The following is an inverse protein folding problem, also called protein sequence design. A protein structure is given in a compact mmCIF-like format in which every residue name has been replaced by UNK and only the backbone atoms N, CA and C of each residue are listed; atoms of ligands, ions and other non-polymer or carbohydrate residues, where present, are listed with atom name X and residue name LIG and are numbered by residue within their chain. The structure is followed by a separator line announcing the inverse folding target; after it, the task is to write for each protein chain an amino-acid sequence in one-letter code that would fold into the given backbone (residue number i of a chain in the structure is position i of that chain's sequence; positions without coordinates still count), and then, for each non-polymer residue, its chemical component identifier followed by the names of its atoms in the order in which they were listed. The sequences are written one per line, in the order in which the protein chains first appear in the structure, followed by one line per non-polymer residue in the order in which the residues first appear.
data_IF_615302317422
#
_entry.id   IF_615302317422
#
_cell.length_a   1.000
_cell.length_b   1.000
_cell.length_c   1.000
_cell.angle_alpha   90.00
_cell.angle_beta   90.00
_cell.angle_gamma   90.00
#
_symmetry.space_group_name_H-M   'P 1'
#
loop_
_entity.id
_entity.type
_entity.pdbx_description
1 polymer ?
#
# COMPACT_ATOMS: atom_id res chain seq x y z
N UNK A 1 93.41 36.01 3.48
CA UNK A 1 92.44 35.92 1.78
C UNK A 1 92.94 34.71 1.47
N UNK A 2 91.50 34.17 1.07
CA UNK A 2 91.96 32.71 0.49
C UNK A 2 90.23 32.54 -0.34
N UNK A 3 90.45 32.55 -1.90
CA UNK A 3 89.25 31.93 -2.42
C UNK A 3 88.59 30.27 -1.48
N UNK A 4 87.49 30.91 -1.48
CA UNK A 4 86.79 29.25 -1.88
C UNK A 4 85.43 29.17 -3.47
N UNK A 5 86.20 27.91 -4.16
CA UNK A 5 85.59 27.70 -5.20
C UNK A 5 84.35 26.77 -4.84
N UNK A 6 83.12 27.28 -4.95
CA UNK A 6 81.92 26.56 -4.68
C UNK A 6 81.18 25.67 -6.19
N UNK A 7 81.04 24.33 -6.12
CA UNK A 7 81.40 23.06 -6.52
C UNK A 7 79.44 23.11 -6.65
N UNK A 8 79.36 22.47 -7.51
CA UNK A 8 77.89 22.17 -8.13
C UNK A 8 77.38 20.66 -7.26
N UNK A 9 76.43 20.87 -7.09
CA UNK A 9 75.23 19.51 -7.09
C UNK A 9 75.31 18.88 -6.07
N UNK A 10 73.44 19.65 -6.18
CA UNK A 10 72.13 18.95 -5.17
C UNK A 10 71.24 17.94 -6.20
N UNK A 11 71.12 16.67 -6.10
CA UNK A 11 70.34 15.58 -6.87
C UNK A 11 68.54 16.27 -6.67
N UNK A 12 67.93 16.13 -7.34
CA UNK A 12 66.78 16.37 -7.75
C UNK A 12 66.32 14.99 -7.40
N UNK A 13 66.20 14.69 -6.45
CA UNK A 13 65.31 12.94 -6.66
C UNK A 13 65.14 12.74 -4.92
N UNK A 14 63.91 12.90 -4.66
CA UNK A 14 62.87 12.51 -3.79
C UNK A 14 61.77 13.18 -2.98
N UNK A 15 60.77 13.25 -4.34
CA UNK A 15 59.41 13.24 -4.30
C UNK A 15 58.14 12.96 -5.08
N UNK A 16 58.67 11.91 -5.87
CA UNK A 16 57.35 10.56 -6.09
C UNK A 16 56.92 9.31 -5.88
N UNK A 17 57.48 8.85 -4.55
CA UNK A 17 56.94 7.82 -3.98
C UNK A 17 55.15 7.59 -3.41
N UNK A 18 54.77 8.87 -2.90
CA UNK A 18 53.56 8.86 -2.34
C UNK A 18 52.41 8.97 -2.91
N UNK A 19 52.14 8.39 -4.40
CA UNK A 19 50.87 8.53 -4.95
C UNK A 19 50.54 7.22 -5.40
N UNK A 20 50.59 6.31 -4.85
CA UNK A 20 50.07 4.80 -5.67
C UNK A 20 49.40 3.76 -5.02
N UNK A 21 49.24 4.17 -3.83
CA UNK A 21 48.17 3.42 -2.46
C UNK A 21 46.95 4.27 -2.54
N UNK A 22 46.27 5.03 -3.24
CA UNK A 22 44.67 5.60 -3.14
C UNK A 22 44.16 4.73 -4.01
N UNK A 23 43.74 3.79 -4.83
CA UNK A 23 42.83 3.51 -5.63
C UNK A 23 41.80 2.06 -5.19
N UNK A 24 42.79 1.72 -3.77
CA UNK A 24 41.88 0.30 -2.77
C UNK A 24 40.84 0.81 -2.03
N UNK A 25 41.15 1.62 -1.45
CA UNK A 25 40.08 2.52 -0.38
C UNK A 25 38.61 2.68 -1.08
N UNK A 26 38.39 3.09 -2.14
CA UNK A 26 37.06 3.35 -2.52
C UNK A 26 36.67 1.84 -3.13
N UNK A 27 36.60 0.79 -3.38
CA UNK A 27 36.63 -0.31 -4.44
C UNK A 27 35.55 -1.17 -2.89
N UNK A 28 36.49 -0.84 -1.80
CA UNK A 28 36.09 -2.07 -0.32
C UNK A 28 35.03 -1.28 0.56
N UNK A 29 34.57 0.49 0.14
CA UNK A 29 33.25 0.91 0.62
C UNK A 29 32.37 0.86 -0.22
N UNK A 30 32.57 0.82 -1.49
CA UNK A 30 31.46 0.27 -2.27
C UNK A 30 31.09 -1.39 -2.11
N UNK A 31 32.07 -2.09 -1.86
CA UNK A 31 31.77 -3.36 -1.76
C UNK A 31 30.94 -3.59 -0.34
N UNK A 32 31.43 -3.56 0.72
CA UNK A 32 30.62 -3.15 1.64
C UNK A 32 29.02 -2.49 2.12
N UNK A 33 28.63 -1.18 1.23
CA UNK A 33 27.58 -0.47 0.92
C UNK A 33 26.54 -1.42 0.07
N UNK A 34 27.37 -2.16 -0.45
CA UNK A 34 26.82 -3.20 -1.77
C UNK A 34 25.94 -4.22 -1.30
N UNK A 35 26.44 -4.75 -0.11
CA UNK A 35 25.79 -6.04 0.30
C UNK A 35 25.06 -6.14 1.58
N UNK A 36 24.39 -4.77 1.61
CA UNK A 36 22.70 -4.67 2.20
C UNK A 36 21.85 -4.07 0.60
N UNK A 37 21.31 -5.48 0.34
CA UNK A 37 20.68 -5.56 -0.60
C UNK A 37 19.42 -5.59 -0.24
N UNK A 38 18.14 -4.95 0.63
CA UNK A 38 17.24 -5.69 0.60
C UNK A 38 15.81 -4.10 0.47
N UNK A 39 14.92 -4.96 -0.08
CA UNK A 39 13.68 -3.83 0.53
C UNK A 39 12.78 -5.40 1.21
N UNK A 40 13.56 -6.19 1.80
CA UNK A 40 12.95 -7.01 2.83
C UNK A 40 12.74 -6.39 4.18
N UNK A 41 11.30 -6.12 4.87
CA UNK A 41 10.92 -5.61 5.59
C UNK A 41 10.24 -4.40 5.73
N UNK A 42 9.05 -4.07 5.89
CA UNK A 42 8.08 -2.92 5.64
C UNK A 42 9.20 -1.56 6.24
N UNK A 43 10.16 -1.24 4.98
CA UNK A 43 10.94 -0.13 5.73
C UNK A 43 10.34 0.96 5.90
N UNK A 44 9.92 1.76 6.48
CA UNK A 44 9.50 2.44 6.98
C UNK A 44 10.91 3.59 7.11
N UNK A 45 11.01 4.34 6.28
CA UNK A 45 10.09 5.34 5.52
C UNK A 45 9.55 4.38 3.81
N UNK A 46 9.31 4.16 3.53
CA UNK A 46 8.57 3.74 2.45
C UNK A 46 9.52 4.30 1.34
N UNK A 47 10.50 3.08 0.38
CA UNK A 47 11.06 3.24 -0.88
C UNK A 47 10.96 4.48 -1.36
N UNK A 48 11.69 5.19 -1.52
CA UNK A 48 11.85 6.51 -2.70
C UNK A 48 11.14 6.04 -4.07
N UNK A 49 10.50 6.71 -4.40
CA UNK A 49 10.20 6.31 -5.87
C UNK A 49 11.11 7.50 -6.86
N UNK A 50 12.21 7.17 -7.68
CA UNK A 50 12.44 7.94 -9.04
C UNK A 50 11.69 7.10 -10.12
N UNK A 51 12.03 8.22 -11.22
CA UNK A 51 11.66 8.03 -12.73
C UNK A 51 13.14 8.03 -13.32
N UNK A 52 12.83 7.12 -14.51
CA UNK A 52 14.16 6.54 -15.18
C UNK A 52 14.06 7.56 -16.21
N UNK A 53 15.08 8.26 -16.25
CA UNK A 53 15.47 9.43 -16.83
C UNK A 53 16.96 9.04 -17.93
N UNK A 54 16.78 8.43 -19.29
CA UNK A 54 17.58 8.40 -20.22
C UNK A 54 17.10 8.71 -21.23
N UNK A 55 18.37 8.73 -22.65
CA UNK A 55 17.89 9.41 -24.00
C UNK A 55 17.15 8.25 -24.91
N UNK A 56 15.87 8.52 -25.61
CA UNK A 56 14.90 8.11 -26.40
C UNK A 56 15.67 6.51 -26.73
N UNK A 57 15.44 5.23 -26.35
CA UNK A 57 15.65 4.16 -27.25
C UNK A 57 17.36 3.91 -26.58
N UNK A 58 17.49 4.59 -25.64
CA UNK A 58 18.44 4.05 -24.65
C UNK A 58 17.84 2.73 -23.88
N UNK A 59 19.04 1.78 -22.78
CA UNK A 59 18.36 1.28 -22.07
C UNK A 59 19.13 1.13 -20.66
N UNK A 60 18.37 1.17 -19.49
CA UNK A 60 19.13 1.34 -18.27
C UNK A 60 19.11 -0.35 -17.75
N UNK A 61 20.20 -0.77 -17.60
CA UNK A 61 20.12 -2.64 -17.30
C UNK A 61 20.29 -2.85 -15.99
N UNK A 62 20.01 -3.75 -15.49
CA UNK A 62 19.88 -3.70 -13.90
C UNK A 62 20.76 -4.91 -14.05
N UNK A 63 21.73 -4.64 -12.86
CA UNK A 63 22.95 -5.53 -12.50
C UNK A 63 22.36 -6.50 -10.80
N UNK A 64 22.95 -7.64 -11.03
CA UNK A 64 22.94 -7.86 -9.66
C UNK A 64 24.06 -7.49 -8.83
N UNK A 65 25.02 -6.51 -8.96
CA UNK A 65 25.98 -6.23 -8.24
C UNK A 65 26.48 -4.76 -9.25
N UNK A 66 26.94 -4.21 -8.47
CA UNK A 66 27.58 -2.35 -8.99
C UNK A 66 28.61 -2.89 -10.35
N UNK A 67 28.43 -2.43 -11.51
CA UNK A 67 29.17 -3.05 -12.44
C UNK A 67 30.99 -2.18 -12.20
N UNK A 68 30.90 -1.57 -11.08
CA UNK A 68 32.47 -1.27 -10.97
C UNK A 68 33.27 -2.04 -10.07
N UNK A 69 32.70 -2.80 -9.25
CA UNK A 69 33.07 -4.06 -8.67
C UNK A 69 33.34 -5.53 -9.43
N UNK A 70 33.41 -5.47 -10.30
CA UNK A 70 33.42 -6.54 -11.27
C UNK A 70 34.92 -6.49 -12.19
N UNK A 71 35.32 -7.92 -11.23
CA UNK A 71 37.11 -8.26 -12.38
C UNK A 71 37.25 -7.70 -13.53
N UNK A 72 36.31 -8.53 -14.30
CA UNK A 72 35.87 -8.38 -15.98
C UNK A 72 34.61 -7.85 -16.48
N UNK A 73 34.40 -7.57 -17.36
CA UNK A 73 33.27 -7.16 -18.13
C UNK A 73 32.48 -9.19 -18.26
N UNK A 74 33.29 -10.27 -17.82
CA UNK A 74 32.81 -10.95 -18.58
C UNK A 74 32.11 -11.98 -17.26
N UNK A 75 32.26 -11.35 -16.02
CA UNK A 75 32.08 -11.92 -14.97
C UNK A 75 30.81 -12.14 -14.48
N UNK A 76 30.03 -13.27 -14.60
CA UNK A 76 28.66 -13.56 -14.51
C UNK A 76 27.94 -13.22 -13.44
N UNK A 77 28.55 -12.44 -12.57
CA UNK A 77 28.14 -11.81 -11.77
C UNK A 77 27.77 -10.37 -11.97
N UNK A 78 28.24 -9.96 -12.83
CA UNK A 78 28.06 -8.39 -13.40
C UNK A 78 27.66 -8.58 -14.72
N UNK A 79 26.63 -9.78 -15.48
CA UNK A 79 25.76 -9.48 -16.22
C UNK A 79 24.80 -8.90 -15.56
N UNK A 80 24.36 -8.27 -16.77
CA UNK A 80 22.56 -7.68 -16.93
C UNK A 80 21.54 -8.36 -16.72
N UNK A 81 20.17 -8.79 -15.39
CA UNK A 81 19.70 -9.48 -15.98
C UNK A 81 18.20 -8.87 -16.60
N UNK A 82 18.65 -7.58 -16.42
CA UNK A 82 17.01 -6.78 -17.19
C UNK A 82 17.39 -5.40 -17.67
N UNK A 83 16.83 -4.54 -18.38
CA UNK A 83 16.61 -3.05 -18.53
C UNK A 83 15.29 -2.79 -18.41
N UNK A 84 15.57 -1.40 -18.11
CA UNK A 84 14.13 -0.64 -17.98
C UNK A 84 14.64 0.82 -18.54
N UNK A 85 13.85 1.60 -19.28
CA UNK A 85 13.53 2.20 -20.33
C UNK A 85 12.79 3.75 -20.21
N UNK A 86 13.47 4.76 -20.64
CA UNK A 86 12.74 6.22 -19.95
C UNK A 86 11.32 6.50 -19.59
N UNK A 87 10.86 6.93 -18.97
CA UNK A 87 9.52 7.14 -17.80
C UNK A 87 9.09 5.96 -17.15
N UNK A 88 9.92 5.25 -17.31
CA UNK A 88 9.16 3.69 -16.13
C UNK A 88 9.77 4.30 -14.69
N UNK A 89 8.73 4.35 -14.13
CA UNK A 89 8.85 4.27 -12.25
C UNK A 89 9.58 3.50 -11.48
N UNK A 90 10.65 2.98 -10.19
CA UNK A 90 11.48 2.38 -9.87
C UNK A 90 11.31 2.66 -8.03
N UNK A 91 10.92 1.68 -7.67
CA UNK A 91 11.20 1.91 -5.96
C UNK A 91 12.76 2.12 -6.06
N UNK A 92 13.15 2.97 -5.41
CA UNK A 92 14.90 2.99 -5.05
C UNK A 92 15.23 2.96 -3.41
N UNK A 93 15.87 1.85 -3.41
CA UNK A 93 16.22 1.37 -2.07
C UNK A 93 17.86 2.18 -2.02
N UNK A 94 18.79 1.31 -1.49
CA UNK A 94 20.08 2.22 -1.05
C UNK A 94 20.87 2.56 -2.22
N UNK A 95 21.42 3.56 -2.09
CA UNK A 95 22.08 3.93 -2.93
C UNK A 95 23.79 4.20 -2.12
N UNK A 96 25.00 3.73 -3.66
CA UNK A 96 26.08 3.16 -2.98
C UNK A 96 27.08 3.81 -4.00
N UNK A 97 27.67 5.07 -3.80
CA UNK A 97 27.73 6.48 -4.62
C UNK A 97 27.62 6.12 -5.95
N UNK A 98 27.99 5.78 -7.44
CA UNK A 98 27.12 5.89 -8.41
C UNK A 98 26.29 4.92 -8.59
N UNK A 99 25.62 4.06 -8.05
CA UNK A 99 24.60 3.28 -7.82
C UNK A 99 23.81 3.03 -6.89
N UNK A 100 22.57 2.70 -7.23
CA UNK A 100 21.15 2.86 -7.21
C UNK A 100 20.51 1.25 -6.66
N UNK A 101 20.30 1.03 -5.91
CA UNK A 101 19.71 -0.38 -5.82
C UNK A 101 18.08 -0.37 -6.15
N UNK A 102 17.50 -0.50 -6.52
CA UNK A 102 16.11 -0.72 -7.36
C UNK A 102 15.23 -1.88 -7.21
N UNK A 103 13.80 -1.48 -6.93
CA UNK A 103 13.12 -2.47 -7.53
C UNK A 103 12.10 -1.81 -8.40
N UNK A 104 12.36 -2.51 -9.78
CA UNK A 104 11.37 -2.30 -10.83
C UNK A 104 10.28 -3.51 -10.96
N UNK A 105 8.87 -2.81 -11.31
CA UNK A 105 7.61 -3.65 -11.33
C UNK A 105 7.26 -4.09 -12.85
N UNK A 106 8.29 -4.53 -13.41
CA UNK A 106 7.85 -4.94 -15.13
C UNK A 106 6.09 -5.50 -15.10
N UNK A 107 5.65 -5.48 -16.36
CA UNK A 107 4.25 -6.47 -16.66
C UNK A 107 4.66 -7.83 -16.34
N UNK A 108 5.34 -9.00 -16.52
CA UNK A 108 5.43 -9.64 -16.46
C UNK A 108 6.04 -10.49 -14.80
N UNK A 109 6.94 -9.41 -14.49
CA UNK A 109 7.93 -9.64 -13.53
C UNK A 109 8.42 -8.76 -12.06
N UNK A 110 8.63 -8.76 -11.32
CA UNK A 110 9.64 -8.12 -10.30
C UNK A 110 10.99 -7.80 -10.64
N UNK A 111 11.69 -6.89 -11.32
CA UNK A 111 13.19 -7.36 -10.86
C UNK A 111 13.91 -6.48 -10.08
N UNK A 112 14.56 -6.37 -8.92
CA UNK A 112 15.44 -5.82 -8.26
C UNK A 112 16.91 -6.03 -9.11
N UNK A 113 17.73 -5.06 -8.85
CA UNK A 113 19.49 -4.82 -8.99
C UNK A 113 19.48 -3.67 -8.62
N UNK A 114 21.17 -3.32 -9.11
CA UNK A 114 21.80 -2.56 -9.25
C UNK A 114 21.58 -1.33 -10.40
N UNK A 115 21.15 0.17 -10.55
CA UNK A 115 21.55 0.74 -11.32
C UNK A 115 22.62 2.33 -11.52
N UNK A 116 23.29 2.58 -13.04
CA UNK A 116 23.80 3.92 -12.93
C UNK A 116 22.41 4.93 -11.95
N UNK A 117 22.59 5.23 -10.73
CA UNK A 117 22.20 6.32 -10.14
C UNK A 117 21.79 7.69 -11.31
N UNK A 118 22.88 8.09 -12.26
CA UNK A 118 22.76 8.84 -12.91
C UNK A 118 21.48 9.01 -14.46
N UNK A 119 21.11 7.92 -14.20
CA UNK A 119 19.77 7.64 -15.28
C UNK A 119 17.99 7.65 -14.03
N UNK A 120 18.43 7.76 -13.03
CA UNK A 120 17.60 8.10 -12.56
C UNK A 120 17.09 9.20 -12.09
N UNK A 121 15.84 10.08 -12.24
CA UNK A 121 15.41 10.95 -11.89
C UNK A 121 14.37 11.28 -10.05
N UNK A 122 15.00 11.56 -9.53
CA UNK A 122 14.44 12.39 -8.11
C UNK A 122 13.77 13.42 -8.54
N UNK A 123 12.84 13.29 -8.65
CA UNK A 123 12.14 14.83 -9.16
C UNK A 123 11.76 14.76 -7.48
N UNK A 124 12.22 16.30 -6.98
CA UNK A 124 11.94 16.99 -6.06
C UNK A 124 10.12 17.13 -6.03
N UNK A 125 9.57 16.99 -7.14
CA UNK A 125 8.22 17.55 -7.29
C UNK A 125 7.45 15.68 -7.25
N UNK A 126 7.81 15.10 -7.14
CA UNK A 126 7.35 13.43 -7.18
C UNK A 126 7.60 13.61 -5.69
N UNK A 127 8.73 14.67 -5.07
CA UNK A 127 8.65 14.81 -3.43
C UNK A 127 7.49 15.57 -3.08
N UNK A 128 7.25 16.45 -3.44
CA UNK A 128 6.69 17.69 -3.51
C UNK A 128 4.74 17.23 -3.65
N UNK A 129 4.04 16.25 -4.56
CA UNK A 129 3.46 15.93 -4.69
C UNK A 129 3.29 14.55 -3.76
N UNK A 130 4.39 14.59 -2.74
CA UNK A 130 3.79 12.96 -1.86
C UNK A 130 2.80 13.47 -0.29
N UNK A 131 2.31 14.56 -0.21
CA UNK A 131 1.89 15.05 1.14
C UNK A 131 0.18 15.67 0.29
N UNK A 132 -0.21 15.23 -0.91
CA UNK A 132 -1.09 15.57 -1.72
C UNK A 132 -2.29 15.32 -0.82
N UNK A 133 -2.58 14.21 0.03
CA UNK A 133 -3.90 14.22 1.08
C UNK A 133 -3.17 14.53 2.16
N UNK A 134 -4.22 15.42 2.93
CA UNK A 134 -3.85 16.05 4.37
C UNK A 134 -5.73 14.89 5.06
N UNK A 135 -5.50 14.50 6.38
CA UNK A 135 -6.65 14.39 7.00
C UNK A 135 -7.42 16.14 7.84
N UNK A 136 -8.39 16.03 8.25
CA UNK A 136 -8.58 17.06 8.88
C UNK A 136 -9.64 16.26 10.02
N UNK A 137 -9.72 16.39 11.23
CA UNK A 137 -10.83 15.00 12.38
C UNK A 137 -12.10 16.43 12.13
N UNK A 138 -12.87 15.79 11.94
CA UNK A 138 -14.22 16.19 11.85
C UNK A 138 -15.26 15.88 13.09
N UNK A 139 -14.54 14.76 13.64
CA UNK A 139 -15.68 14.14 15.29
C UNK A 139 -14.36 13.47 15.36
N UNK A 140 -14.61 13.45 16.85
CA UNK A 140 -13.83 12.87 18.32
C UNK A 140 -13.03 13.64 18.97
N UNK A 141 -12.39 15.26 18.20
CA UNK A 141 -11.97 16.12 19.19
C UNK A 141 -11.53 15.66 20.51
N UNK A 142 -10.40 15.51 20.85
CA UNK A 142 -10.17 15.23 22.57
C UNK A 142 -9.52 13.79 22.54
N UNK A 143 -10.15 12.57 21.79
CA UNK A 143 -10.28 11.11 22.31
C UNK A 143 -8.75 10.53 21.91
N UNK A 144 -8.05 9.91 22.47
CA UNK A 144 -6.72 9.99 22.56
C UNK A 144 -6.08 9.10 21.26
N UNK A 145 -7.42 7.95 20.63
CA UNK A 145 -7.33 7.22 19.40
C UNK A 145 -7.25 7.83 18.26
N UNK A 146 -8.10 9.16 18.10
CA UNK A 146 -8.99 9.70 17.47
C UNK A 146 -7.79 10.76 16.59
N UNK A 147 -7.27 11.22 18.00
CA UNK A 147 -5.78 12.11 17.91
C UNK A 147 -4.96 11.56 17.22
N UNK A 148 -4.36 10.20 17.55
CA UNK A 148 -3.55 9.42 17.61
C UNK A 148 -3.63 8.75 15.92
N UNK A 149 -4.53 8.90 15.61
CA UNK A 149 -4.99 8.22 14.20
C UNK A 149 -4.53 9.35 12.89
N UNK A 150 -5.01 10.26 13.85
CA UNK A 150 -4.95 12.03 13.05
C UNK A 150 -3.47 12.04 12.78
N UNK A 151 -2.68 11.92 13.52
CA UNK A 151 -1.09 11.70 13.48
C UNK A 151 -0.39 10.93 12.93
N UNK A 152 -1.02 10.01 12.79
CA UNK A 152 -0.62 8.22 11.84
C UNK A 152 -1.01 9.05 10.24
N UNK A 153 -2.42 9.10 10.33
CA UNK A 153 -2.88 9.39 8.78
C UNK A 153 -1.40 10.65 7.89
N UNK A 154 -1.20 11.68 8.74
CA UNK A 154 -0.82 13.20 8.37
C UNK A 154 0.72 12.20 8.86
N UNK A 155 1.16 11.21 9.02
CA UNK A 155 2.81 10.90 8.94
C UNK A 155 2.89 10.11 7.74
N UNK A 156 1.77 9.23 7.38
CA UNK A 156 1.87 8.47 6.45
C UNK A 156 1.77 8.98 5.08
N UNK A 157 2.48 8.61 4.04
CA UNK A 157 2.78 9.17 2.26
C UNK A 157 1.91 8.05 2.33
N UNK A 158 0.83 8.59 1.33
CA UNK A 158 -0.07 8.28 0.37
C UNK A 158 0.52 8.49 -0.98
N UNK A 159 0.43 7.37 -1.80
CA UNK A 159 0.99 7.81 -3.07
C UNK A 159 -0.10 7.92 -4.29
N UNK A 160 -1.25 7.20 -3.62
CA UNK A 160 -2.64 7.53 -4.02
C UNK A 160 -3.58 7.94 -3.04
N UNK A 161 -4.49 8.14 -3.08
CA UNK A 161 -5.86 8.53 -2.30
C UNK A 161 -5.71 7.26 -1.04
N UNK A 162 -5.62 7.34 0.06
CA UNK A 162 -5.51 6.34 1.08
C UNK A 162 -7.49 5.30 1.32
N UNK A 163 -7.85 4.80 0.19
CA UNK A 163 -8.89 4.34 0.48
C UNK A 163 -8.92 3.08 1.18
N UNK A 164 -8.16 2.62 0.88
CA UNK A 164 -7.54 0.69 1.19
C UNK A 164 -5.83 0.57 1.81
N UNK A 165 -5.68 -0.05 2.77
CA UNK A 165 -4.73 -0.87 3.29
C UNK A 165 -4.01 0.48 4.21
N UNK A 166 -4.78 0.69 5.16
CA UNK A 166 -3.73 2.03 5.67
C UNK A 166 -2.92 1.49 6.61
N UNK A 167 -1.75 1.92 6.26
CA UNK A 167 -0.48 1.66 6.67
C UNK A 167 -0.44 1.07 7.96
N UNK A 168 -0.51 -0.41 8.38
CA UNK A 168 -0.14 -0.70 10.07
C UNK A 168 1.40 -0.33 10.50
N UNK A 169 1.29 0.44 10.89
CA UNK A 169 2.84 1.01 11.72
C UNK A 169 2.52 0.97 13.19
N UNK A 170 3.57 1.28 13.89
CA UNK A 170 3.77 1.64 15.47
C UNK A 170 4.37 3.25 15.16
N UNK A 171 4.53 3.66 14.85
CA UNK A 171 5.37 4.65 14.36
C UNK A 171 4.57 6.07 15.31
N UNK A 172 3.84 6.20 15.40
CA UNK A 172 2.91 7.35 16.62
C UNK A 172 2.42 5.80 18.35
N UNK A 173 2.83 6.38 18.87
CA UNK A 173 2.61 6.13 20.30
C UNK A 173 1.41 5.11 20.61
N UNK A 174 1.47 4.39 20.98
CA UNK A 174 -0.42 3.58 21.49
C UNK A 174 -0.66 2.99 20.40
N UNK A 175 -0.18 2.78 19.38
CA UNK A 175 -0.54 1.76 18.56
C UNK A 175 0.41 0.30 18.33
N UNK A 176 -0.26 -0.46 18.37
CA UNK A 176 0.22 -1.36 17.70
C UNK A 176 0.73 -2.47 16.36
N UNK A 177 1.55 -2.74 15.54
CA UNK A 177 1.60 -3.61 14.35
C UNK A 177 0.86 -4.80 14.49
N UNK A 178 -0.21 -5.17 13.76
CA UNK A 178 -0.92 -6.41 13.30
C UNK A 178 -0.09 -6.96 12.53
N UNK A 179 -0.04 -8.20 12.69
CA UNK A 179 0.75 -9.04 11.60
C UNK A 179 -0.47 -9.88 10.91
N UNK A 180 0.28 -8.87 9.38
CA UNK A 180 -1.14 -9.63 8.60
C UNK A 180 -0.15 -11.24 7.88
N UNK A 181 -0.96 -12.29 7.79
CA UNK A 181 -0.70 -13.06 7.34
C UNK A 181 -0.98 -13.21 5.95
N UNK A 182 -0.72 -13.40 4.44
CA UNK A 182 -1.18 -13.10 3.58
C UNK A 182 -2.13 -14.69 3.20
N UNK A 183 -2.73 -14.62 2.37
CA UNK A 183 -3.62 -15.96 2.22
C UNK A 183 -2.39 -16.68 1.21
N UNK A 184 -1.94 -17.87 1.03
CA UNK A 184 -1.68 -19.01 0.29
C UNK A 184 -2.42 -19.06 -1.17
N UNK A 185 -2.02 -19.28 -2.21
CA UNK A 185 -2.92 -19.68 -3.17
C UNK A 185 -4.22 -20.39 -3.17
N UNK A 186 -3.55 -21.59 -2.38
CA UNK A 186 -4.79 -22.62 -1.68
C UNK A 186 -5.89 -21.91 -1.10
N UNK A 187 -5.38 -21.44 0.26
CA UNK A 187 -6.68 -20.85 1.05
C UNK A 187 -7.08 -19.78 0.50
N UNK A 188 -6.75 -18.41 -0.35
CA UNK A 188 -7.65 -17.62 -1.45
C UNK A 188 -8.42 -18.87 -2.39
N UNK A 189 -7.91 -19.69 -2.98
CA UNK A 189 -9.09 -20.17 -3.97
C UNK A 189 -10.28 -21.00 -3.02
N UNK A 190 -10.23 -21.61 -2.04
CA UNK A 190 -10.92 -22.13 -1.40
C UNK A 190 -12.32 -21.05 -1.14
N UNK A 191 -11.90 -19.87 -0.44
CA UNK A 191 -12.58 -18.96 -0.11
C UNK A 191 -13.53 -18.39 -0.87
N UNK A 192 -12.89 -18.11 -1.97
CA UNK A 192 -13.07 -17.20 -3.12
C UNK A 192 -14.68 -17.27 -2.84
N UNK A 193 -15.60 -18.31 -3.58
CA UNK A 193 -16.61 -18.38 -4.04
C UNK A 193 -17.44 -17.90 -2.42
N UNK A 194 -17.09 -18.12 -1.50
CA UNK A 194 -17.88 -17.95 -0.03
C UNK A 194 -17.63 -16.80 0.10
N UNK A 195 -16.66 -15.81 -0.24
CA UNK A 195 -16.55 -14.41 0.17
C UNK A 195 -17.22 -13.97 -1.46
N UNK A 196 -16.45 -14.39 -2.31
CA UNK A 196 -17.50 -13.37 -3.61
C UNK A 196 -18.95 -13.80 -3.61
N UNK A 197 -19.94 -14.87 -3.59
CA UNK A 197 -21.11 -15.11 -3.55
C UNK A 197 -21.88 -14.09 -1.87
N UNK A 198 -21.22 -14.19 -0.61
CA UNK A 198 -21.72 -13.08 0.50
C UNK A 198 -21.17 -11.59 0.33
N UNK A 199 -20.03 -11.23 -0.36
CA UNK A 199 -20.20 -9.46 -0.80
C UNK A 199 -21.07 -9.28 -2.18
N UNK A 200 -21.65 -10.13 -2.64
CA UNK A 200 -22.70 -9.74 -3.74
C UNK A 200 -23.77 -10.10 -3.08
N UNK A 201 -24.27 -11.28 -2.75
CA UNK A 201 -26.05 -11.51 -2.39
C UNK A 201 -25.95 -11.15 -0.87
N UNK A 202 -25.01 -10.84 -0.05
CA UNK A 202 -25.29 -11.05 1.24
C UNK A 202 -24.95 -12.47 1.54
N UNK A 203 -25.18 -13.36 1.36
CA UNK A 203 -25.15 -14.73 1.50
C UNK A 203 -23.98 -15.48 0.96
N UNK A 204 -23.38 -16.37 1.50
CA UNK A 204 -22.15 -17.67 1.03
C UNK A 204 -22.89 -18.39 0.28
N UNK A 205 -21.85 -19.42 -0.79
CA UNK A 205 -22.10 -19.95 -1.64
C UNK A 205 -23.24 -21.22 -0.93
N UNK A 206 -23.75 -21.75 -1.38
CA UNK A 206 -24.33 -23.15 -1.10
C UNK A 206 -23.42 -24.55 -1.66
N UNK A 207 -22.61 -23.94 -2.29
CA UNK A 207 -22.06 -24.80 -2.90
C UNK A 207 -20.59 -25.45 -2.26
N UNK A 208 -19.90 -26.67 -1.92
CA UNK A 208 -18.93 -26.68 -1.07
C UNK A 208 -17.45 -26.35 -1.93
N UNK A 209 -16.77 -25.48 -0.99
CA UNK A 209 -15.44 -24.87 -1.53
C UNK A 209 -15.18 -25.48 -1.90
N UNK A 210 -14.67 -24.92 -3.61
CA UNK A 210 -13.25 -25.56 -4.32
C UNK A 210 -14.29 -26.48 -5.28
N UNK A 211 -15.20 -26.51 -5.38
CA UNK A 211 -16.47 -27.20 -6.88
C UNK A 211 -15.40 -26.59 -8.28
N UNK A 212 -15.38 -27.58 -8.98
CA UNK A 212 -14.81 -27.30 -10.30
C UNK A 212 -15.45 -25.80 -11.28
N UNK A 213 -16.28 -25.34 -10.64
CA UNK A 213 -16.91 -24.26 -11.52
C UNK A 213 -16.40 -23.11 -10.77
N UNK A 214 -15.92 -23.06 -9.53
CA UNK A 214 -15.45 -22.22 -8.56
C UNK A 214 -13.89 -22.07 -8.69
N UNK A 215 -13.31 -22.83 -9.37
CA UNK A 215 -12.37 -23.11 -9.49
C UNK A 215 -11.49 -22.66 -10.98
N UNK A 216 -12.94 -22.84 -11.81
CA UNK A 216 -12.88 -21.92 -13.17
C UNK A 216 -13.03 -20.17 -13.41
N UNK A 217 -13.82 -20.15 -11.98
CA UNK A 217 -14.20 -18.78 -11.79
C UNK A 217 -13.11 -18.09 -11.31
N UNK A 218 -12.57 -18.43 -9.89
CA UNK A 218 -10.84 -18.61 -9.47
C UNK A 218 -9.99 -17.84 -11.13
N UNK A 219 -9.79 -18.94 -11.73
CA UNK A 219 -8.69 -18.63 -12.14
C UNK A 219 -9.09 -18.07 -13.68
N UNK A 220 -10.36 -17.68 -13.92
CA UNK A 220 -10.73 -16.99 -15.16
C UNK A 220 -10.01 -15.33 -14.43
N UNK A 221 -10.47 -14.91 -13.03
CA UNK A 221 -10.52 -13.64 -12.39
C UNK A 221 -9.24 -13.59 -11.87
N UNK A 222 -8.88 -14.51 -11.94
CA UNK A 222 -7.04 -14.27 -10.84
C UNK A 222 -5.69 -15.28 -11.46
N UNK A 223 -6.48 -16.01 -12.21
CA UNK A 223 -4.86 -16.56 -12.99
C UNK A 223 -5.10 -16.16 -14.42
N UNK A 224 -5.58 -15.89 -14.97
CA UNK A 224 -5.75 -15.32 -16.86
C UNK A 224 -5.09 -13.92 -16.44
N UNK A 225 -4.74 -13.58 -15.40
CA UNK A 225 -4.13 -12.04 -15.39
C UNK A 225 -2.44 -12.22 -14.58
N UNK A 226 -1.81 -13.35 -15.82
CA UNK A 226 -0.06 -12.60 -14.91
C UNK A 226 0.54 -11.30 -14.29
N UNK A 227 -0.76 -10.55 -14.59
CA UNK A 227 -1.03 -9.29 -14.39
C UNK A 227 -0.84 -8.44 -13.11
N UNK A 228 -1.06 -7.27 -12.77
CA UNK A 228 -0.95 -6.59 -11.33
C UNK A 228 -2.40 -7.01 -10.35
N UNK A 229 -3.30 -8.33 -10.60
CA UNK A 229 -4.55 -8.23 -10.46
C UNK A 229 -4.99 -9.44 -8.84
N UNK A 230 -3.42 -9.70 -8.56
CA UNK A 230 -3.50 -10.62 -7.27
C UNK A 230 -4.13 -9.85 -6.21
N UNK A 231 -5.29 -9.94 -6.45
CA UNK A 231 -6.11 -9.05 -5.31
C UNK A 231 -5.37 -9.74 -4.06
N UNK A 232 -4.93 -8.52 -2.88
CA UNK A 232 -4.10 -9.62 -1.50
C UNK A 232 -5.35 -9.33 -0.70
N UNK A 233 -5.22 -10.52 -0.10
CA UNK A 233 -5.92 -11.48 0.95
C UNK A 233 -5.13 -11.45 2.03
N UNK A 234 -5.57 -11.55 3.59
CA UNK A 234 -4.81 -11.95 4.46
C UNK A 234 -5.68 -12.12 5.46
N UNK A 235 -4.80 -12.62 6.51
CA UNK A 235 -5.87 -12.93 7.74
C UNK A 235 -5.03 -12.24 8.96
N UNK A 236 -5.22 -12.45 10.26
CA UNK A 236 -4.20 -11.64 11.20
C UNK A 236 -4.00 -13.05 12.76
N UNK A 237 -2.33 -12.72 12.37
CA UNK A 237 -2.00 -13.77 13.25
C UNK A 237 -1.34 -13.14 14.74
N UNK A 238 -1.64 -13.25 15.59
CA UNK A 238 -3.24 -14.03 15.84
C UNK A 238 -4.30 -13.81 15.80
N UNK A 239 -5.56 -14.45 15.65
CA UNK A 239 -7.08 -13.81 15.78
C UNK A 239 -6.99 -12.32 16.35
N UNK A 240 -8.18 -11.94 15.69
CA UNK A 240 -7.98 -10.26 16.32
C UNK A 240 -9.38 -9.88 17.40
N UNK A 241 -9.31 -9.68 18.86
CA UNK A 241 -10.73 -9.29 19.61
C UNK A 241 -11.22 -8.29 18.92
N UNK A 242 -12.20 -8.37 17.96
CA UNK A 242 -12.57 -7.17 17.44
C UNK A 242 -14.14 -6.25 18.23
N UNK A 243 -14.53 -7.26 19.06
CA UNK A 243 -15.81 -7.03 19.49
C UNK A 243 -14.99 -6.31 21.12
N UNK A 244 -13.38 -6.79 21.67
CA UNK A 244 -13.19 -6.01 22.54
C UNK A 244 -13.75 -6.94 24.03
N UNK A 245 -14.13 -8.14 23.46
CA UNK A 245 -14.94 -8.59 24.73
C UNK A 245 -13.92 -10.01 25.27
N UNK A 246 -13.12 -10.16 24.75
CA UNK A 246 -11.69 -11.00 25.08
C UNK A 246 -11.67 -12.31 24.80
N UNK A 247 -12.75 -12.45 23.49
CA UNK A 247 -12.82 -13.55 22.36
C UNK A 247 -12.22 -13.19 21.04
N UNK A 248 -11.08 -13.90 19.91
CA UNK A 248 -10.65 -12.93 19.23
C UNK A 248 -11.29 -14.12 17.91
N UNK A 249 -11.53 -13.45 17.06
CA UNK A 249 -12.25 -13.83 15.92
C UNK A 249 -11.33 -13.99 14.43
N UNK A 250 -11.69 -15.07 14.00
CA UNK A 250 -10.32 -15.28 12.80
C UNK A 250 -10.96 -14.42 11.49
N UNK A 251 -10.22 -13.45 11.11
CA UNK A 251 -10.87 -12.59 10.38
C UNK A 251 -9.96 -12.84 9.16
N UNK A 252 -10.92 -12.45 7.70
CA UNK A 252 -10.33 -12.58 6.30
C UNK A 252 -9.97 -11.07 6.27
N UNK A 253 -9.37 -10.15 5.41
CA UNK A 253 -9.30 -9.13 4.78
C UNK A 253 -9.30 -9.45 3.33
N UNK A 254 -10.35 -9.01 2.45
CA UNK A 254 -10.24 -9.06 0.93
C UNK A 254 -10.12 -8.22 -0.37
N UNK A 255 -9.43 -7.99 -0.94
CA UNK A 255 -9.75 -6.69 -1.65
C UNK A 255 -10.51 -7.21 -2.89
N UNK A 256 -11.34 -6.59 -3.26
CA UNK A 256 -12.28 -6.81 -4.89
C UNK A 256 -12.71 -7.90 -4.49
N UNK A 257 -13.68 -8.22 -3.39
CA UNK A 257 -14.98 -8.78 -2.92
C UNK A 257 -15.93 -8.35 -3.60
N UNK A 258 -16.35 -6.77 -3.66
CA UNK A 258 -17.31 -6.42 -3.98
C UNK A 258 -18.07 -6.34 -5.73
N UNK A 259 -18.92 -6.31 -5.84
CA UNK A 259 -19.88 -6.59 -7.13
C UNK A 259 -19.19 -6.11 -8.24
N UNK A 260 -18.25 -5.29 -8.15
CA UNK A 260 -18.37 -4.35 -10.20
C UNK A 260 -17.12 -4.36 -10.63
N UNK A 261 -15.97 -3.96 -9.91
CA UNK A 261 -14.14 -3.28 -10.75
C UNK A 261 -12.89 -4.23 -10.65
N UNK A 262 -12.53 -4.58 -11.75
CA UNK A 262 -10.76 -4.95 -11.28
C UNK A 262 -9.57 -4.16 -11.52
N UNK A 263 -9.95 -2.70 -10.28
CA UNK A 263 -9.13 -2.23 -9.96
C UNK A 263 -8.79 -2.42 -8.90
N UNK A 264 -7.80 -1.96 -8.42
CA UNK A 264 -6.63 -2.07 -7.67
C UNK A 264 -6.57 -0.86 -6.79
N UNK A 265 -6.26 -1.49 -5.03
CA UNK A 265 -6.05 -0.16 -4.51
C UNK A 265 -5.14 0.64 -4.28
N UNK A 266 -5.16 1.84 -4.42
CA UNK A 266 -4.64 3.13 -4.62
C UNK A 266 -4.33 3.62 -5.93
N UNK A 267 -5.54 3.02 -7.41
CA UNK A 267 -5.13 3.21 -8.19
C UNK A 267 -5.56 4.92 -8.51
N UNK A 268 -4.79 5.83 -9.26
CA UNK A 268 -5.18 7.12 -9.31
C UNK A 268 -6.31 7.36 -10.53
N UNK A 269 -7.64 7.06 -9.89
CA UNK A 269 -8.78 7.20 -11.00
C UNK A 269 -8.55 8.75 -12.18
N UNK A 270 -8.48 8.23 -13.25
CA UNK A 270 -8.27 9.87 -13.72
C UNK A 270 -9.28 10.74 -13.48
N UNK A 271 -8.70 11.91 -13.88
CA UNK A 271 -9.78 13.34 -13.16
C UNK A 271 -10.80 13.78 -14.06
N UNK A 272 -10.62 12.94 -15.52
CA UNK A 272 -11.61 13.47 -16.32
C UNK A 272 -12.61 12.71 -16.52
N UNK A 273 -12.94 11.92 -16.21
CA UNK A 273 -14.23 10.89 -16.11
C UNK A 273 -14.52 10.66 -15.22
N UNK A 274 -16.17 11.31 -14.88
CA UNK A 274 -16.72 10.99 -13.67
C UNK A 274 -16.77 9.83 -12.48
N UNK A 275 -15.51 8.60 -12.89
CA UNK A 275 -15.97 7.17 -12.49
C UNK A 275 -14.74 7.41 -11.67
N UNK A 276 -14.66 8.15 -10.30
CA UNK A 276 -14.01 7.64 -8.95
C UNK A 276 -14.45 6.44 -8.67
N UNK A 277 -14.34 5.28 -9.12
CA UNK A 277 -14.79 3.88 -8.14
C UNK A 277 -13.52 3.55 -7.30
N UNK A 278 -14.11 3.38 -5.81
CA UNK A 278 -13.19 2.75 -4.51
C UNK A 278 -12.85 1.12 -5.18
N UNK A 279 -12.02 0.77 -4.63
CA UNK A 279 -12.07 -0.52 -4.72
C UNK A 279 -12.26 -1.02 -3.40
N UNK A 280 -13.01 -2.14 -3.65
CA UNK A 280 -13.82 -2.82 -2.33
C UNK A 280 -12.68 -2.71 -1.46
N UNK A 281 -12.51 -3.13 0.06
CA UNK A 281 -11.69 -4.31 0.85
C UNK A 281 -12.67 -4.61 1.83
N UNK A 282 -13.06 -5.67 1.92
CA UNK A 282 -14.11 -5.73 2.87
C UNK A 282 -13.28 -7.02 4.26
N UNK A 283 -13.89 -6.92 5.26
CA UNK A 283 -12.97 -7.91 6.47
C UNK A 283 -14.65 -9.33 6.71
N UNK A 284 -14.25 -10.02 6.36
CA UNK A 284 -15.23 -11.05 6.75
C UNK A 284 -14.62 -12.15 8.26
N UNK A 285 -15.42 -12.09 9.05
CA UNK A 285 -15.31 -13.10 9.99
C UNK A 285 -15.56 -14.59 9.67
N UNK A 286 -14.85 -15.39 9.62
CA UNK A 286 -14.60 -16.98 9.38
C UNK A 286 -15.08 -17.71 10.17
N UNK A 287 -16.00 -18.73 10.34
CA UNK A 287 -16.04 -20.01 11.13
C UNK A 287 -14.96 -20.69 11.45
N UNK A 288 -15.19 -21.54 12.33
CA UNK A 288 -13.92 -22.21 13.40
C UNK A 288 -12.90 -22.89 12.64
N UNK A 289 -13.99 -23.70 11.15
CA UNK A 289 -12.97 -24.06 10.09
C UNK A 289 -12.40 -23.53 9.02
N UNK A 290 -12.71 -22.18 9.12
CA UNK A 290 -11.64 -21.23 8.19
C UNK A 290 -12.16 -21.60 6.90
N UNK A 291 -12.93 -22.23 6.63
CA UNK A 291 -13.37 -22.29 5.19
C UNK A 291 -14.84 -21.75 4.81
N UNK A 292 -15.72 -21.27 5.83
CA UNK A 292 -16.85 -20.78 5.37
C UNK A 292 -17.12 -19.00 6.60
N UNK A 293 -17.66 -17.95 5.87
CA UNK A 293 -18.19 -17.04 6.31
C UNK A 293 -19.02 -17.16 7.51
N UNK A 294 -18.86 -16.76 8.27
CA UNK A 294 -19.60 -16.90 9.76
C UNK A 294 -20.88 -15.41 9.51
N UNK A 295 -21.46 -15.56 8.48
CA UNK A 295 -22.00 -14.43 7.97
C UNK A 295 -22.94 -13.68 9.33
N UNK A 296 -23.33 -14.55 9.86
CA UNK A 296 -24.23 -13.41 11.12
C UNK A 296 -23.41 -12.94 11.66
N UNK A 297 -22.52 -13.22 11.86
CA UNK A 297 -21.07 -12.60 12.75
C UNK A 297 -20.60 -11.66 11.97
N UNK A 298 -20.33 -11.44 10.79
CA UNK A 298 -19.88 -10.64 9.69
C UNK A 298 -20.97 -9.47 9.40
N UNK A 299 -21.80 -10.24 9.30
CA UNK A 299 -22.87 -8.71 9.30
C UNK A 299 -23.19 -8.04 10.54
N UNK A 300 -23.17 -8.53 11.77
CA UNK A 300 -22.98 -8.07 12.80
C UNK A 300 -22.18 -6.99 12.77
N UNK A 301 -20.66 -6.89 12.30
CA UNK A 301 -19.97 -6.19 12.89
C UNK A 301 -19.33 -5.24 11.49
N UNK A 302 -19.63 -5.65 10.52
CA UNK A 302 -19.23 -4.55 9.16
C UNK A 302 -20.04 -4.39 8.10
N UNK A 303 -21.50 -4.60 8.50
CA UNK A 303 -22.63 -4.00 7.73
C UNK A 303 -23.52 -3.58 8.77
N UNK A 304 -24.17 -3.18 7.89
CA UNK A 304 -25.27 -1.92 9.12
C UNK A 304 -26.43 -2.88 9.15
N UNK A 305 -27.04 -2.33 10.65
CA UNK A 305 -28.22 -2.75 11.10
C UNK A 305 -29.51 -2.59 10.23
N UNK A 306 -30.27 -3.66 9.62
CA UNK A 306 -31.16 -3.65 8.53
C UNK A 306 -32.06 -2.45 8.90
N UNK A 307 -32.02 -1.55 7.61
CA UNK A 307 -32.74 -0.14 7.77
C UNK A 307 -33.81 -1.03 6.79
N UNK A 308 -34.93 -0.28 7.11
CA UNK A 308 -36.23 -0.49 6.18
C UNK A 308 -36.30 0.64 5.26
N UNK A 309 -35.00 0.42 3.98
CA UNK A 309 -34.94 1.00 2.92
C UNK A 309 -35.92 0.96 1.90
N UNK A 310 -36.80 2.09 1.78
CA UNK A 310 -37.75 1.81 0.91
C UNK A 310 -37.24 2.54 -0.15
N UNK A 311 -36.97 1.37 -1.54
CA UNK A 311 -36.58 2.52 -2.83
C UNK A 311 -38.14 2.90 -2.94
N UNK A 312 -37.87 4.50 -3.67
CA UNK A 312 -39.39 5.05 -4.48
C UNK A 312 -40.20 4.11 -5.22
N UNK A 313 -39.87 2.55 -5.49
CA UNK A 313 -40.56 1.63 -6.19
C UNK A 313 -41.29 0.92 -5.22
N UNK A 314 -41.45 1.04 -4.10
CA UNK A 314 -41.56 0.08 -3.08
C UNK A 314 -40.98 -1.06 -2.94
N UNK A 315 -39.67 -1.34 -3.58
CA UNK A 315 -38.94 -2.28 -2.88
C UNK A 315 -38.16 -2.45 -1.73
N UNK A 316 -38.02 -3.15 -0.77
CA UNK A 316 -37.27 -3.22 0.47
C UNK A 316 -36.50 -3.91 -0.20
N UNK A 317 -35.16 -2.87 0.11
CA UNK A 317 -33.93 -3.72 -0.58
C UNK A 317 -33.57 -4.53 1.36
N UNK A 318 -33.53 -5.85 0.81
CA UNK A 318 -33.02 -5.98 2.22
C UNK A 318 -31.37 -6.33 2.17
N UNK A 319 -30.89 -5.41 1.16
CA UNK A 319 -29.33 -5.36 0.37
C UNK A 319 -28.24 -5.21 1.98
N UNK A 320 -28.07 -5.83 2.15
CA UNK A 320 -26.47 -5.96 3.05
C UNK A 320 -25.61 -4.99 3.18
N UNK A 321 -25.96 -3.94 3.14
CA UNK A 321 -24.86 -2.69 2.60
C UNK A 321 -23.45 -2.66 3.80
N UNK A 322 -22.32 -2.60 3.07
CA UNK A 322 -21.65 -3.25 4.32
C UNK A 322 -20.99 -1.28 5.01
N UNK A 323 -21.00 -1.34 5.97
CA UNK A 323 -21.12 0.28 6.93
C UNK A 323 -19.90 1.03 5.95
N UNK A 324 -18.53 0.43 5.49
CA UNK A 324 -17.50 1.23 4.84
C UNK A 324 -17.36 0.26 3.28
N UNK A 325 -16.56 0.98 2.38
CA UNK A 325 -16.30 -0.01 1.26
C UNK A 325 -15.00 -0.24 1.64
N UNK A 326 -14.16 0.08 2.37
CA UNK A 326 -12.86 -0.50 2.55
C UNK A 326 -12.85 -0.48 4.04
N UNK A 327 -12.20 -1.58 4.59
CA UNK A 327 -12.26 -1.81 6.08
C UNK A 327 -10.74 -2.10 6.00
N UNK A 328 -10.23 -1.55 7.44
CA UNK A 328 -8.91 -1.93 8.16
C UNK A 328 -8.88 -2.32 9.31
N UNK A 329 -8.40 -2.71 9.84
CA UNK A 329 -8.13 -3.47 11.03
C UNK A 329 -7.03 -2.97 12.14
N UNK A 330 -7.31 -2.23 13.21
CA UNK A 330 -5.94 -1.49 13.83
C UNK A 330 -5.79 -1.99 15.25
N UNK A 331 -4.95 -1.89 16.15
CA UNK A 331 -5.35 -2.08 17.32
C UNK A 331 -4.18 -0.46 17.99
N UNK A 332 -5.27 0.31 19.16
CA UNK A 332 -4.66 0.88 19.62
C UNK A 332 -4.51 1.02 21.17
N UNK A 333 -3.35 1.06 22.19
CA UNK A 333 -2.81 0.22 22.99
C UNK A 333 -3.81 -0.98 23.36
N UNK A 334 -5.24 -1.57 24.38
CA UNK A 334 -5.70 -2.70 24.73
C UNK A 334 -6.87 -2.55 24.22
N UNK A 335 -7.29 -1.96 22.82
CA UNK A 335 -8.13 -2.11 22.04
C UNK A 335 -8.05 -2.13 20.38
N UNK A 336 -8.97 -2.90 19.69
CA UNK A 336 -9.05 -3.49 18.65
C UNK A 336 -10.14 -1.92 17.91
N UNK A 337 -9.99 -1.69 16.84
CA UNK A 337 -10.32 -0.69 16.18
C UNK A 337 -10.64 -1.12 14.60
N UNK A 338 -11.76 -0.33 14.25
CA UNK A 338 -11.62 -0.77 12.34
C UNK A 338 -12.09 0.62 12.22
N UNK A 339 -11.44 0.80 10.54
CA UNK A 339 -11.39 1.93 9.45
C UNK A 339 -12.09 2.23 8.66
N UNK A 340 -12.61 2.49 8.06
CA UNK A 340 -13.36 2.68 6.22
C UNK A 340 -13.39 3.96 5.88
N UNK A 341 -13.57 4.39 4.47
CA UNK A 341 -14.77 5.27 4.09
C UNK A 341 -15.80 5.21 4.07
N UNK A 342 -16.61 5.83 3.95
CA UNK A 342 -17.81 5.72 3.88
C UNK A 342 -18.32 5.81 1.73
N UNK A 343 -19.07 4.84 1.96
CA UNK A 343 -19.58 4.80 0.68
C UNK A 343 -20.35 6.10 0.44
N UNK A 344 -20.17 6.88 -1.08
CA UNK A 344 -21.34 7.91 -1.19
C UNK A 344 -21.98 7.50 -2.53
N UNK A 345 -21.68 6.25 -3.40
CA UNK A 345 -22.85 5.80 -4.48
C UNK A 345 -23.89 5.84 -4.15
N UNK A 346 -24.92 6.66 -5.42
CA UNK A 346 -25.93 6.48 -5.49
C UNK A 346 -27.27 6.43 -4.37
N UNK A 347 -27.70 7.45 -3.78
CA UNK A 347 -28.69 7.37 -2.84
C UNK A 347 -29.02 6.12 -1.45
N UNK A 348 -28.23 5.65 -1.70
CA UNK A 348 -28.11 4.31 -0.60
C UNK A 348 -27.22 4.25 0.52
N UNK A 349 -26.13 4.51 0.44
CA UNK A 349 -25.38 4.35 1.46
C UNK A 349 -24.97 6.04 1.41
N UNK A 350 -25.13 5.96 3.08
CA UNK A 350 -24.92 6.83 3.77
C UNK A 350 -23.88 6.70 5.25
N UNK A 351 -23.86 7.34 6.42
CA UNK A 351 -23.07 6.89 7.35
C UNK A 351 -23.76 5.72 7.96
N UNK A 352 -23.31 5.24 9.58
CA UNK A 352 -23.58 3.87 9.83
C UNK A 352 -25.22 3.48 10.15
N UNK A 353 -25.81 4.80 10.08
CA UNK A 353 -27.10 5.02 10.44
C UNK A 353 -28.07 5.49 9.20
N UNK A 354 -27.10 5.57 7.93
CA UNK A 354 -28.04 5.88 7.08
C UNK A 354 -28.47 7.20 6.59
N UNK A 355 -28.43 8.05 7.67
CA UNK A 355 -28.79 9.36 7.76
C UNK A 355 -27.81 10.51 6.63
N UNK A 356 -27.05 10.25 6.69
CA UNK A 356 -26.49 11.12 5.44
C UNK A 356 -26.31 10.77 3.64
N UNK A 357 -26.96 9.13 4.09
CA UNK A 357 -27.70 8.90 1.95
C UNK A 357 -28.09 9.87 1.62
N UNK A 358 -28.82 11.19 2.16
CA UNK A 358 -29.95 11.66 1.62
C UNK A 358 -29.57 13.28 1.06
N UNK A 359 -28.49 13.80 1.85
CA UNK A 359 -27.89 14.85 1.89
C UNK A 359 -27.50 15.18 0.44
N UNK A 360 -28.23 16.38 -0.14
CA UNK A 360 -28.05 16.93 -1.72
C UNK A 360 -26.93 17.12 -1.68
N UNK A 361 -25.99 17.64 -1.23
CA UNK A 361 -24.57 17.52 -1.19
C UNK A 361 -23.94 16.62 -1.46
N UNK A 362 -24.15 15.39 -1.16
CA UNK A 362 -23.83 13.82 -1.55
C UNK A 362 -23.75 13.26 -2.89
N UNK A 363 -25.24 14.16 -3.89
CA UNK A 363 -25.48 13.85 -4.83
C UNK A 363 -24.47 14.05 -5.84
N UNK A 364 -24.15 15.49 -5.86
CA UNK A 364 -23.43 16.55 -7.23
C UNK A 364 -22.06 16.44 -6.53
N UNK A 365 -22.01 16.14 -5.66
CA UNK A 365 -20.25 16.42 -5.10
C UNK A 365 -19.32 15.12 -5.62
N UNK A 366 -18.93 16.19 -6.65
CA UNK A 366 -17.36 15.45 -7.69
C UNK A 366 -16.75 14.69 -5.96
N UNK A 367 -16.33 13.24 -6.10
CA UNK A 367 -15.87 12.75 -5.01
C UNK A 367 -14.74 12.67 -4.64
N UNK A 368 -13.99 14.14 -4.83
CA UNK A 368 -13.21 15.28 -3.59
C UNK A 368 -14.08 15.80 -3.05
N UNK A 369 -15.26 15.31 -2.45
CA UNK A 369 -16.01 16.16 -1.61
C UNK A 369 -17.30 15.47 -0.79
N UNK A 370 -17.67 15.96 0.08
CA UNK A 370 -18.74 15.01 0.70
C UNK A 370 -18.07 13.83 1.76
N UNK A 371 -19.45 13.22 2.11
CA UNK A 371 -19.34 11.64 2.42
C UNK A 371 -18.06 10.84 2.39
N UNK A 372 -17.95 10.65 0.91
CA UNK A 372 -17.07 10.09 0.36
C UNK A 372 -15.77 10.37 0.72
N UNK A 373 -15.54 11.49 0.95
CA UNK A 373 -13.87 11.58 1.75
C UNK A 373 -14.02 11.55 3.04
N UNK A 374 -14.83 10.98 3.47
CA UNK A 374 -14.74 10.66 5.10
C UNK A 374 -14.57 9.33 5.54
N UNK A 375 -13.34 9.02 6.00
CA UNK A 375 -12.62 8.23 7.06
C UNK A 375 -13.55 8.10 8.19
N UNK A 376 -13.92 6.79 8.83
CA UNK A 376 -14.78 6.88 9.77
C UNK A 376 -13.49 5.73 10.30
N UNK A 377 -13.48 5.74 11.91
CA UNK A 377 -13.55 4.92 13.10
C UNK A 377 -14.20 4.42 13.56
N UNK A 378 -14.60 3.44 14.05
CA UNK A 378 -15.47 2.27 14.47
C UNK A 378 -14.86 1.37 15.83
N UNK A 379 -15.73 1.75 16.92
CA UNK A 379 -15.22 0.59 18.10
C UNK A 379 -16.35 -0.01 18.11
N UNK A 380 -16.24 -1.54 18.42
CA UNK A 380 -17.56 -2.36 18.68
C UNK A 380 -16.95 -2.98 20.29
N UNK A 381 -17.99 -2.83 20.84
CA UNK A 381 -18.11 -3.04 22.29
C UNK A 381 -19.30 -3.66 23.13
N UNK A 382 -19.78 -4.42 23.81
CA UNK A 382 -21.36 -4.86 24.43
C UNK A 382 -22.27 -5.19 22.82
N UNK A 383 -21.55 -5.60 22.00
CA UNK A 383 -22.45 -5.98 20.83
C UNK A 383 -22.96 -4.46 20.19
N UNK A 384 -22.37 -3.40 20.10
CA UNK A 384 -22.80 -2.43 19.37
C UNK A 384 -21.36 -1.80 18.85
N UNK A 385 -21.82 -1.06 17.46
CA UNK A 385 -20.77 -0.93 16.57
C UNK A 385 -21.14 0.62 16.77
N UNK A 386 -20.36 1.25 17.50
CA UNK A 386 -20.27 2.72 17.04
C UNK A 386 -19.04 3.64 16.57
N UNK A 387 -19.41 4.95 15.49
CA UNK A 387 -18.58 5.61 15.28
C UNK A 387 -18.10 6.18 16.51
N UNK A 388 -16.45 6.61 16.28
CA UNK A 388 -16.10 7.26 17.61
C UNK A 388 -15.22 8.29 16.80
N UNK A 389 -14.27 8.48 15.60
CA UNK A 389 -13.84 8.94 14.72
C UNK A 389 -14.32 9.71 13.57
N UNK A 390 -14.17 10.63 12.81
CA UNK A 390 -14.50 10.83 11.38
C UNK A 390 -13.31 12.09 10.97
N UNK A 391 -12.71 11.68 9.74
CA UNK A 391 -11.81 12.66 9.09
C UNK A 391 -12.21 12.60 7.42
N UNK A 392 -11.88 13.83 7.25
CA UNK A 392 -12.02 14.27 5.89
C UNK A 392 -10.74 14.39 5.50
N UNK A 393 -10.26 13.77 4.47
CA UNK A 393 -9.32 13.39 3.30
C UNK A 393 -9.69 14.98 2.81
N UNK A 394 -8.79 15.80 3.02
CA UNK A 394 -8.35 16.92 1.70
C UNK A 394 -7.24 17.02 1.13
N UNK A 395 -7.58 16.73 -0.30
CA UNK A 395 -6.41 17.32 -1.63
C UNK A 395 -5.85 18.82 -1.27
N UNK A 396 -4.31 18.70 -0.92
CA UNK A 396 -3.56 19.98 -0.81
C UNK A 396 -3.88 20.65 -3.03
N UNK A 397 -4.54 21.52 -2.51
CA UNK A 397 -4.64 22.35 -4.02
C UNK A 397 -3.20 22.38 -4.10
N UNK A 398 -2.90 21.94 -5.60
CA UNK A 398 -1.62 22.70 -6.37
C UNK A 398 -2.11 24.08 -6.16
N UNK A 399 -0.98 25.18 -5.93
CA UNK A 399 -1.17 26.54 -5.28
C UNK A 399 -1.15 26.79 -7.04
N UNK A 400 -2.27 27.27 -6.95
CA UNK A 400 -2.33 28.31 -8.75
C UNK A 400 -0.74 29.15 -8.52
N UNK A 401 0.64 28.49 -9.52
CA UNK A 401 1.72 29.50 -9.65
C UNK A 401 1.43 29.61 -11.04
#
# INVERSE_FOLDING_TARGET
MRLFKIRAGVPFALWWVALLHAPTVLADALSACAQHTGFEGVQTPPPQTAIVQIPQGDRLYIYKKPSSLCASSDDVACEHKSYIISGNAVAVGKTCGKWTYIKYRGDKKSTTGWVSSSGLYSSPDLQRDQNNYYFALTRGRGTPVCDAFLKRLNKTYFQYPPYCGIPEDDSVSGFLKLNRRMLSFKEARLLFSQIHWFSSTGAQSQGTPGDKRDDDLFDTRYRGAGGFYSTPAWRYDPPVDIDNDGHSDDIVVWQEAARTMTNTCGVRLSTGIGDYWRVGQQAFVMRGDGLYVDEGRTRSLFYRPPYNYHYKNGKVDTDFVPITLTTDIFKYRELFYFAGFYDAQEEVHGDLEGNRARQSNNKNAPFSSGLANTLAVFLRRDGKTTPICEYEVKAQQAGDE
#
